data_IF_727733878833
#
_entry.id   IF_727733878833
#
_cell.length_a   1.000
_cell.length_b   1.000
_cell.length_c   1.000
_cell.angle_alpha   90.00
_cell.angle_beta   90.00
_cell.angle_gamma   90.00
#
_symmetry.space_group_name_H-M   'P 1'
#
loop_
_entity.id
_entity.type
_entity.pdbx_description
1 polymer ?
#
# COMPACT_ATOMS: atom_id res chain seq x y z
N UNK A 1 9.27 -27.59 -41.88
CA UNK A 1 9.80 -26.52 -41.18
C UNK A 1 9.92 -26.29 -39.69
N UNK A 2 11.45 -26.04 -39.22
CA UNK A 2 11.25 -25.69 -37.91
C UNK A 2 10.72 -24.69 -37.68
N UNK A 3 9.47 -24.60 -36.66
CA UNK A 3 9.40 -22.99 -36.12
C UNK A 3 10.54 -22.88 -34.83
N UNK A 4 10.78 -22.09 -35.48
CA UNK A 4 11.84 -20.91 -34.24
C UNK A 4 10.61 -20.59 -33.20
N UNK A 5 10.50 -21.16 -31.84
CA UNK A 5 9.90 -20.60 -31.12
C UNK A 5 10.83 -19.12 -30.32
N UNK A 6 9.98 -18.30 -30.67
CA UNK A 6 10.71 -16.50 -30.22
C UNK A 6 11.37 -17.02 -28.89
N UNK A 7 12.34 -17.14 -28.73
CA UNK A 7 13.01 -16.85 -27.05
C UNK A 7 11.86 -15.72 -26.26
N UNK A 8 11.39 -15.81 -25.30
CA UNK A 8 10.77 -14.93 -24.41
C UNK A 8 11.83 -13.82 -23.56
N UNK A 9 11.61 -12.77 -23.53
CA UNK A 9 13.01 -12.01 -22.76
C UNK A 9 11.99 -11.44 -21.44
N UNK A 10 12.68 -11.92 -20.28
CA UNK A 10 11.94 -11.76 -19.18
C UNK A 10 12.55 -10.57 -18.07
N UNK A 11 12.29 -8.73 -18.85
CA UNK A 11 13.50 -8.04 -17.35
C UNK A 11 12.86 -8.31 -15.88
N UNK A 12 14.01 -8.28 -15.15
CA UNK A 12 13.85 -7.84 -13.52
C UNK A 12 14.60 -6.75 -12.88
N UNK A 13 14.15 -5.78 -12.24
CA UNK A 13 13.95 -4.50 -11.50
C UNK A 13 13.71 -5.12 -9.58
N UNK A 14 15.04 -5.24 -9.14
CA UNK A 14 14.38 -5.09 -7.65
C UNK A 14 15.77 -4.73 -7.03
N UNK A 15 15.72 -4.05 -5.76
CA UNK A 15 16.59 -3.10 -4.87
C UNK A 15 17.76 -4.51 -4.40
N UNK A 16 19.06 -4.37 -4.45
CA UNK A 16 19.99 -5.10 -4.24
C UNK A 16 19.80 -5.50 -2.62
N UNK A 17 18.95 -4.70 -1.84
CA UNK A 17 18.54 -5.42 -0.46
C UNK A 17 17.39 -6.69 -0.40
N UNK A 18 17.02 -6.31 -1.41
CA UNK A 18 15.38 -7.12 -1.88
C UNK A 18 15.95 -8.60 -2.74
N UNK A 19 17.47 -8.49 -3.73
CA UNK A 19 17.52 -9.70 -4.33
C UNK A 19 18.01 -10.86 -3.82
N UNK A 20 19.23 -9.96 -2.43
CA UNK A 20 19.72 -10.62 -1.39
C UNK A 20 19.30 -11.44 -0.48
N UNK A 21 17.91 -10.61 0.17
CA UNK A 21 16.89 -10.87 0.90
C UNK A 21 16.02 -12.43 0.09
N UNK A 22 15.22 -12.23 -0.89
CA UNK A 22 14.67 -13.41 -1.76
C UNK A 22 15.45 -14.42 -2.05
N UNK A 23 16.65 -14.02 -2.20
CA UNK A 23 17.97 -15.03 -3.00
C UNK A 23 17.26 -15.27 -4.16
N UNK A 24 17.41 -13.97 -4.93
CA UNK A 24 16.38 -14.23 -6.19
C UNK A 24 17.01 -14.71 -7.24
N UNK A 25 18.77 -14.90 -7.28
CA UNK A 25 19.49 -15.58 -8.63
C UNK A 25 18.58 -17.39 -8.61
N UNK A 26 18.42 -17.88 -7.25
CA UNK A 26 17.27 -18.78 -7.33
C UNK A 26 16.37 -19.58 -8.34
N UNK A 27 15.68 -18.08 -8.54
CA UNK A 27 14.64 -17.78 -9.09
C UNK A 27 15.37 -17.82 -10.50
N UNK A 28 16.38 -16.90 -10.83
CA UNK A 28 16.76 -16.57 -12.56
C UNK A 28 17.52 -18.27 -13.20
N UNK A 29 17.98 -18.61 -12.13
CA UNK A 29 18.15 -19.93 -12.68
C UNK A 29 17.27 -21.37 -12.99
N UNK A 30 16.55 -21.30 -12.22
CA UNK A 30 14.93 -21.83 -12.16
C UNK A 30 14.44 -21.44 -13.49
N UNK A 31 14.48 -20.13 -13.97
CA UNK A 31 13.78 -19.47 -15.43
C UNK A 31 14.15 -20.35 -16.50
N UNK A 32 15.67 -20.20 -16.26
CA UNK A 32 16.92 -20.23 -17.74
C UNK A 32 16.42 -22.05 -17.70
N UNK A 33 16.39 -22.63 -16.62
CA UNK A 33 16.36 -24.48 -16.43
C UNK A 33 15.27 -24.96 -16.81
N UNK A 34 14.10 -24.53 -17.01
CA UNK A 34 12.54 -25.15 -16.09
C UNK A 34 11.64 -24.43 -17.00
N UNK A 35 12.16 -23.23 -17.70
CA UNK A 35 11.19 -22.36 -18.80
C UNK A 35 11.88 -21.85 -20.09
N UNK A 36 12.38 -23.11 -21.16
CA UNK A 36 12.82 -22.82 -22.15
C UNK A 36 12.05 -22.03 -23.35
N UNK A 37 11.82 -21.26 -23.49
CA UNK A 37 12.98 -20.45 -23.88
C UNK A 37 12.73 -18.99 -23.70
N UNK A 38 12.63 -18.97 -22.04
CA UNK A 38 12.46 -17.90 -21.31
C UNK A 38 14.14 -17.37 -21.00
N UNK A 39 14.33 -16.29 -21.26
CA UNK A 39 15.97 -15.42 -21.24
C UNK A 39 15.69 -14.18 -20.03
N UNK A 40 15.95 -14.54 -18.46
CA UNK A 40 15.83 -13.27 -17.30
C UNK A 40 16.92 -11.84 -17.74
N UNK A 41 16.61 -11.08 -17.52
CA UNK A 41 17.50 -10.41 -17.60
C UNK A 41 17.40 -9.08 -16.17
N UNK A 42 18.39 -9.04 -15.48
CA UNK A 42 18.69 -7.96 -14.98
C UNK A 42 18.41 -6.52 -15.29
N UNK A 43 17.55 -5.29 -14.97
CA UNK A 43 17.34 -4.48 -15.50
C UNK A 43 18.76 -2.90 -14.93
N UNK A 44 19.09 -2.42 -15.93
CA UNK A 44 19.29 -1.39 -15.34
C UNK A 44 18.75 -0.19 -15.72
N UNK A 45 17.98 0.91 -14.60
CA UNK A 45 17.40 1.91 -15.29
C UNK A 45 17.90 3.14 -15.28
N UNK A 46 19.34 2.96 -15.12
CA UNK A 46 20.05 4.53 -15.61
C UNK A 46 20.29 4.20 -17.11
N UNK A 47 19.56 3.06 -17.89
CA UNK A 47 20.26 3.11 -19.26
C UNK A 47 18.85 3.02 -20.01
N UNK A 48 18.78 3.61 -20.85
CA UNK A 48 17.30 3.54 -21.56
C UNK A 48 16.72 1.92 -21.75
N UNK A 49 15.38 1.42 -20.99
CA UNK A 49 14.80 0.40 -21.31
C UNK A 49 14.71 -0.02 -23.04
N UNK A 50 14.08 0.48 -23.93
CA UNK A 50 14.29 0.34 -25.93
C UNK A 50 15.72 -0.34 -25.42
N UNK A 51 17.08 -0.15 -25.15
CA UNK A 51 18.53 -0.92 -25.73
C UNK A 51 18.86 -2.36 -25.01
N UNK A 52 17.84 -2.17 -24.09
CA UNK A 52 17.77 -3.29 -22.98
C UNK A 52 16.13 -4.19 -23.32
N UNK A 53 15.56 -3.52 -24.08
CA UNK A 53 14.56 -4.49 -24.78
C UNK A 53 14.74 -5.62 -26.07
N UNK A 54 13.73 -6.08 -27.06
CA UNK A 54 12.63 -6.18 -26.46
C UNK A 54 12.04 -7.39 -25.62
N UNK A 55 11.47 -6.76 -24.31
CA UNK A 55 10.93 -7.64 -23.48
C UNK A 55 9.43 -7.77 -23.35
N UNK A 56 9.03 -9.80 -22.98
CA UNK A 56 7.69 -9.66 -22.99
C UNK A 56 7.46 -9.69 -21.67
N UNK A 57 7.88 -9.55 -20.48
CA UNK A 57 7.30 -8.96 -18.96
C UNK A 57 8.55 -8.49 -18.45
N UNK A 58 8.08 -7.72 -17.41
CA UNK A 58 9.05 -6.86 -16.16
C UNK A 58 8.53 -7.15 -15.06
N UNK A 59 9.55 -7.70 -14.25
CA UNK A 59 9.13 -8.15 -12.78
C UNK A 59 9.79 -7.10 -11.86
N UNK A 60 9.20 -6.11 -11.50
CA UNK A 60 9.33 -5.23 -10.51
C UNK A 60 9.29 -4.77 -8.77
N UNK A 61 10.15 -3.97 -8.39
CA UNK A 61 9.84 -3.69 -7.06
C UNK A 61 10.12 -2.41 -6.93
N UNK A 62 9.40 -1.52 -7.35
CA UNK A 62 9.70 0.28 -7.64
C UNK A 62 9.14 1.20 -6.77
N UNK A 63 8.61 0.25 -5.48
CA UNK A 63 7.89 1.28 -4.64
C UNK A 63 8.79 2.20 -3.99
N UNK A 64 10.17 2.28 -3.37
CA UNK A 64 10.55 3.27 -3.28
C UNK A 64 10.82 4.26 -4.21
N UNK A 65 11.00 4.53 -5.46
CA UNK A 65 11.40 5.36 -6.73
C UNK A 65 9.94 5.65 -6.67
N UNK A 66 8.75 4.91 -6.61
CA UNK A 66 7.77 5.48 -7.01
C UNK A 66 6.99 6.49 -5.81
N UNK A 67 7.45 6.56 -4.51
CA UNK A 67 7.42 7.23 -3.58
C UNK A 67 8.31 8.33 -3.19
N UNK A 68 9.38 8.25 -3.78
CA UNK A 68 10.41 9.38 -3.68
C UNK A 68 9.87 10.54 -4.93
N UNK A 69 9.56 9.80 -6.10
CA UNK A 69 9.07 10.28 -7.27
C UNK A 69 8.09 11.83 -6.68
N UNK A 70 6.75 10.62 -6.25
CA UNK A 70 5.93 11.44 -5.56
C UNK A 70 6.05 12.71 -4.47
N UNK A 71 7.30 12.05 -4.12
CA UNK A 71 8.01 13.72 -3.22
C UNK A 71 8.57 14.53 -3.42
N UNK A 72 8.85 14.66 -4.97
CA UNK A 72 9.27 15.42 -5.91
C UNK A 72 11.11 15.60 -6.16
N UNK A 73 11.39 14.04 -5.78
CA UNK A 73 12.97 13.91 -5.94
C UNK A 73 12.98 13.59 -7.80
N UNK A 74 13.53 14.62 -8.10
CA UNK A 74 14.12 14.86 -9.72
C UNK A 74 14.36 13.32 -10.18
N UNK A 75 15.35 12.90 -9.63
CA UNK A 75 16.12 11.64 -10.44
C UNK A 75 15.17 10.41 -10.35
N UNK A 76 14.02 10.44 -9.16
CA UNK A 76 13.54 9.33 -9.43
C UNK A 76 12.25 9.65 -9.74
N UNK A 77 11.55 10.85 -10.12
CA UNK A 77 10.54 11.43 -11.10
C UNK A 77 11.17 11.23 -12.39
N UNK A 78 11.98 11.41 -13.15
CA UNK A 78 13.15 11.21 -14.25
C UNK A 78 12.94 9.42 -14.63
N UNK A 79 13.20 8.72 -14.00
CA UNK A 79 13.16 7.07 -13.97
C UNK A 79 11.67 6.63 -13.65
N UNK A 80 11.00 7.10 -13.05
CA UNK A 80 9.46 6.49 -12.96
C UNK A 80 8.79 6.79 -14.50
N UNK A 81 9.10 7.93 -15.08
CA UNK A 81 8.74 8.54 -16.49
C UNK A 81 9.64 7.58 -16.98
N UNK A 82 10.78 7.72 -17.36
CA UNK A 82 11.40 6.18 -18.28
C UNK A 82 10.49 4.70 -18.30
N UNK A 83 10.33 4.23 -17.14
CA UNK A 83 9.79 2.79 -17.02
C UNK A 83 8.51 3.30 -18.00
N UNK A 84 7.60 4.59 -17.04
CA UNK A 84 6.40 4.94 -18.24
C UNK A 84 6.35 4.89 -18.80
N UNK A 85 6.95 5.58 -19.96
CA UNK A 85 6.93 6.24 -21.35
C UNK A 85 7.10 4.38 -22.24
N UNK A 86 8.19 3.20 -21.55
CA UNK A 86 8.57 2.30 -22.11
C UNK A 86 7.32 1.49 -21.81
N UNK A 87 6.44 1.36 -20.67
CA UNK A 87 5.31 0.87 -20.75
C UNK A 87 4.14 1.29 -21.67
N UNK A 88 4.20 2.57 -21.89
CA UNK A 88 3.23 3.26 -23.18
C UNK A 88 3.19 2.48 -24.47
N UNK A 89 4.61 2.70 -24.46
CA UNK A 89 5.13 2.33 -26.02
C UNK A 89 5.04 0.95 -26.35
N UNK A 90 5.19 0.18 -25.16
CA UNK A 90 5.04 -1.58 -25.63
C UNK A 90 3.91 -1.90 -24.43
N UNK A 91 3.11 -1.92 -25.49
CA UNK A 91 2.01 -2.30 -24.74
C UNK A 91 1.59 -4.14 -24.29
N UNK A 92 2.21 -4.45 -25.16
CA UNK A 92 2.59 -6.56 -25.42
C UNK A 92 3.69 -6.55 -24.48
N UNK A 93 4.41 -5.77 -23.54
CA UNK A 93 5.22 -6.03 -22.62
C UNK A 93 4.26 -6.57 -21.28
N UNK A 94 4.17 -7.40 -20.53
CA UNK A 94 3.59 -7.73 -19.13
C UNK A 94 4.45 -7.16 -17.92
N UNK A 95 3.61 -6.35 -16.91
CA UNK A 95 4.03 -5.31 -15.72
C UNK A 95 3.94 -6.02 -14.58
N UNK A 96 4.62 -6.60 -14.02
CA UNK A 96 4.46 -7.33 -12.41
C UNK A 96 4.91 -6.47 -11.48
N UNK A 97 4.04 -5.82 -11.17
CA UNK A 97 2.46 -4.82 -11.23
C UNK A 97 2.66 -3.76 -11.41
N UNK A 98 1.20 -3.33 -12.25
CA UNK A 98 0.92 -2.61 -13.11
C UNK A 98 1.31 -0.90 -11.87
N UNK A 99 2.13 -0.01 -12.40
CA UNK A 99 2.47 1.28 -11.55
C UNK A 99 1.43 1.79 -11.15
N UNK A 100 0.29 2.13 -11.63
CA UNK A 100 -1.61 2.52 -11.07
C UNK A 100 -1.70 1.66 -9.86
N UNK A 101 -1.25 0.46 -9.60
CA UNK A 101 -1.42 -0.52 -8.74
C UNK A 101 -0.88 -0.39 -7.74
N UNK A 102 0.77 0.17 -7.70
CA UNK A 102 1.89 -0.08 -6.82
C UNK A 102 1.20 1.58 -6.06
N UNK A 103 0.99 2.36 -6.87
CA UNK A 103 0.76 3.83 -6.80
C UNK A 103 -0.40 3.70 -5.21
N UNK A 104 -1.26 2.65 -5.73
CA UNK A 104 -2.72 2.92 -4.77
C UNK A 104 -2.31 2.19 -3.76
N UNK A 105 -1.24 0.67 -3.69
CA UNK A 105 -0.92 0.26 -2.38
C UNK A 105 0.15 0.99 -1.53
N UNK A 106 0.63 2.21 -2.15
CA UNK A 106 1.65 2.99 -1.51
C UNK A 106 0.65 3.87 -0.34
N UNK A 107 -0.65 4.12 -0.69
CA UNK A 107 -1.54 4.94 0.43
C UNK A 107 -2.66 4.49 1.37
N UNK A 108 -2.02 4.08 2.43
CA UNK A 108 -2.97 3.15 3.42
C UNK A 108 -4.53 3.48 2.94
N UNK A 109 -5.14 5.14 2.76
CA UNK A 109 -6.21 5.54 2.92
C UNK A 109 -6.63 5.16 1.22
N UNK A 110 -6.09 4.83 0.32
CA UNK A 110 -6.39 4.55 -1.14
C UNK A 110 -6.73 2.88 -0.61
N UNK A 111 -6.07 2.25 -0.09
CA UNK A 111 -5.58 0.81 0.22
C UNK A 111 -7.12 0.13 0.70
N UNK A 112 -7.51 1.17 2.86
CA UNK A 112 -8.64 0.92 3.10
C UNK A 112 -9.95 0.78 2.45
N UNK A 113 -9.62 2.31 1.37
CA UNK A 113 -11.06 2.30 0.53
C UNK A 113 -11.09 1.90 -0.23
N UNK A 114 -10.38 0.38 -0.69
CA UNK A 114 -10.79 -0.13 -1.91
C UNK A 114 -10.94 -1.15 -1.29
N UNK A 115 -10.18 -2.04 -0.01
CA UNK A 115 -10.82 -2.81 0.89
C UNK A 115 -12.29 -2.71 1.39
N UNK A 116 -12.65 -1.89 1.41
CA UNK A 116 -14.02 -1.14 2.30
C UNK A 116 -15.04 -1.67 1.12
N UNK A 117 -14.85 -0.87 -0.10
CA UNK A 117 -15.98 -1.33 -1.21
C UNK A 117 -15.63 -2.51 -1.81
N UNK A 118 -14.92 -3.41 -2.12
CA UNK A 118 -14.58 -5.15 -1.62
C UNK A 118 -15.21 -5.84 -0.96
N UNK A 119 -15.62 -5.75 0.47
CA UNK A 119 -16.27 -5.93 1.40
C UNK A 119 -17.78 -5.60 0.94
N UNK A 120 -18.28 -4.28 0.64
CA UNK A 120 -19.57 -3.96 0.41
C UNK A 120 -19.73 -4.92 -1.19
N UNK A 121 -19.21 -5.09 -2.03
CA UNK A 121 -19.18 -5.85 -3.16
C UNK A 121 -19.27 -7.46 -2.98
N UNK A 122 -18.75 -7.89 -2.02
CA UNK A 122 -18.56 -9.46 -1.53
C UNK A 122 -20.00 -9.87 -1.34
N UNK A 123 -20.64 -8.94 -0.33
CA UNK A 123 -21.33 -8.95 0.76
C UNK A 123 -21.61 -10.74 1.10
N UNK A 124 -20.07 -10.69 1.62
CA UNK A 124 -19.75 -11.67 2.84
C UNK A 124 -19.66 -11.47 4.23
N UNK A 125 -20.86 -12.14 4.94
CA UNK A 125 -20.61 -11.56 6.53
C UNK A 125 -19.57 -12.09 7.15
N UNK A 126 -18.87 -12.92 6.94
CA UNK A 126 -17.36 -13.57 7.52
C UNK A 126 -16.38 -12.29 7.52
N UNK A 127 -16.43 -11.51 6.16
CA UNK A 127 -15.35 -10.29 6.02
C UNK A 127 -15.66 -8.95 6.60
N UNK A 128 -14.69 -8.22 7.08
CA UNK A 128 -14.95 -7.02 7.76
C UNK A 128 -14.33 -5.91 7.38
N UNK A 129 -14.84 -5.15 6.80
CA UNK A 129 -13.68 -3.52 6.90
C UNK A 129 -13.39 -2.66 8.43
N UNK A 130 -12.57 -3.04 8.92
CA UNK A 130 -12.61 -1.87 10.57
C UNK A 130 -12.78 -0.63 9.61
N UNK A 131 -13.55 0.17 10.78
CA UNK A 131 -13.73 1.57 10.79
C UNK A 131 -12.42 2.66 10.58
N UNK A 132 -12.29 3.15 9.28
CA UNK A 132 -11.32 4.47 9.08
C UNK A 132 -11.57 5.20 8.65
N UNK A 133 -10.41 6.15 8.88
CA UNK A 133 -10.26 7.71 8.92
C UNK A 133 -8.93 8.59 8.32
N UNK A 134 -8.82 8.98 7.39
CA UNK A 134 -7.66 10.04 7.54
C UNK A 134 -7.46 11.25 8.41
N UNK A 135 -6.75 11.59 9.16
CA UNK A 135 -5.96 12.97 9.92
C UNK A 135 -5.06 13.76 9.09
N UNK A 136 -5.55 15.08 8.33
CA UNK A 136 -4.46 15.49 7.94
C UNK A 136 -4.07 16.87 8.54
N UNK A 137 -4.68 17.35 9.63
CA UNK A 137 -4.32 18.28 10.74
C UNK A 137 -4.25 17.73 12.29
N UNK A 138 -3.80 18.37 12.90
CA UNK A 138 -3.73 18.18 14.40
C UNK A 138 -5.36 17.98 15.00
N UNK A 139 -5.41 17.11 16.00
CA UNK A 139 -6.48 16.72 16.93
C UNK A 139 -6.91 18.27 17.70
N UNK A 140 -8.30 18.57 16.71
CA UNK A 140 -8.95 19.74 17.84
C UNK A 140 -10.24 19.27 18.85
N UNK A 141 -10.60 20.17 19.19
CA UNK A 141 -12.17 20.24 19.78
C UNK A 141 -13.07 19.30 18.95
N UNK A 142 -13.47 19.50 17.68
CA UNK A 142 -14.64 18.40 17.17
C UNK A 142 -13.90 17.07 16.37
N UNK A 143 -12.76 16.72 16.97
CA UNK A 143 -11.92 15.37 16.68
C UNK A 143 -12.99 14.31 17.16
N UNK A 144 -13.44 14.03 18.26
CA UNK A 144 -14.16 13.25 19.11
C UNK A 144 -15.60 13.35 18.15
N UNK A 145 -16.07 14.12 17.65
CA UNK A 145 -17.89 13.80 16.82
C UNK A 145 -17.02 13.49 15.30
N UNK A 146 -16.20 13.80 15.20
CA UNK A 146 -15.30 13.37 13.80
C UNK A 146 -15.20 11.96 14.12
N UNK A 147 -14.83 11.40 15.14
CA UNK A 147 -14.50 9.84 15.01
C UNK A 147 -15.76 9.28 15.46
N UNK A 148 -16.95 9.97 16.30
CA UNK A 148 -18.31 9.00 16.10
C UNK A 148 -18.83 9.38 14.71
N UNK A 149 -18.71 10.26 14.09
CA UNK A 149 -19.69 9.93 12.80
C UNK A 149 -18.96 9.07 12.13
N UNK A 150 -17.98 8.53 11.76
CA UNK A 150 -16.92 8.07 10.79
C UNK A 150 -17.04 6.28 11.70
N UNK A 151 -17.85 6.24 13.14
CA UNK A 151 -17.58 5.12 13.68
C UNK A 151 -16.44 4.14 13.73
N UNK A 152 -15.55 5.83 14.41
CA UNK A 152 -14.14 5.27 14.81
C UNK A 152 -14.24 4.84 16.80
N UNK A 153 -13.82 4.20 17.06
CA UNK A 153 -13.72 3.89 18.46
C UNK A 153 -12.73 3.49 18.90
N UNK A 154 -12.99 3.35 20.28
CA UNK A 154 -11.57 3.21 21.15
C UNK A 154 -11.43 2.13 21.98
N UNK A 155 -10.15 1.30 21.45
CA UNK A 155 -8.91 1.66 21.27
C UNK A 155 -8.72 1.71 19.49
N UNK A 156 -7.99 2.73 19.09
CA UNK A 156 -7.47 2.53 17.91
C UNK A 156 -6.22 2.76 17.46
N UNK A 157 -5.73 1.79 16.39
CA UNK A 157 -4.74 2.30 15.61
C UNK A 157 -4.37 3.38 15.09
N UNK A 158 -3.58 4.27 14.95
CA UNK A 158 -2.37 5.25 14.18
C UNK A 158 -1.83 4.42 13.56
N UNK A 159 -1.69 4.79 11.81
CA UNK A 159 -0.63 4.50 10.93
C UNK A 159 -0.17 5.58 10.28
N UNK A 160 0.92 5.60 9.68
CA UNK A 160 1.24 6.75 8.84
C UNK A 160 0.35 6.54 7.45
N UNK A 161 0.24 7.46 6.78
CA UNK A 161 -0.44 7.62 5.21
C UNK A 161 0.00 6.51 4.70
N UNK A 162 1.46 7.01 4.29
CA UNK A 162 2.53 6.62 3.14
C UNK A 162 3.00 4.96 3.79
N UNK A 163 2.21 3.87 2.85
CA UNK A 163 2.64 2.81 3.45
C UNK A 163 3.27 1.96 3.20
N UNK A 164 4.79 2.67 3.15
CA UNK A 164 5.85 1.88 2.56
C UNK A 164 6.97 2.99 3.07
N UNK A 165 8.32 2.37 3.14
CA UNK A 165 9.44 3.23 3.76
C UNK A 165 10.10 3.16 4.94
N UNK A 166 10.97 4.05 5.43
CA UNK A 166 11.89 3.92 6.37
C UNK A 166 10.81 4.44 7.81
N UNK A 167 10.31 5.43 7.49
CA UNK A 167 9.08 5.81 8.43
C UNK A 167 7.64 5.59 8.59
N UNK A 168 7.04 4.89 7.98
CA UNK A 168 6.04 3.81 7.31
C UNK A 168 5.56 2.92 8.63
N UNK A 169 6.06 2.57 9.20
CA UNK A 169 6.25 1.51 10.19
C UNK A 169 5.50 2.09 11.69
N UNK A 170 6.08 3.71 12.22
CA UNK A 170 5.53 4.14 13.38
C UNK A 170 4.30 4.21 13.22
N UNK A 171 3.77 3.54 14.60
CA UNK A 171 2.58 3.59 14.93
C UNK A 171 2.10 3.71 16.45
N UNK A 172 0.93 4.20 16.59
CA UNK A 172 0.39 4.38 17.77
C UNK A 172 -0.98 3.73 18.01
N UNK A 173 -1.51 3.20 19.35
CA UNK A 173 -2.39 2.94 19.97
C UNK A 173 -3.03 4.01 20.88
N UNK A 174 -4.32 4.24 20.43
CA UNK A 174 -5.15 5.50 21.31
C UNK A 174 -5.98 5.27 22.29
N UNK A 175 -6.31 5.27 23.60
CA UNK A 175 -6.90 4.45 24.26
C UNK A 175 -8.08 5.65 24.79
N UNK A 176 -7.81 6.79 24.74
CA UNK A 176 -8.97 7.82 25.45
C UNK A 176 -8.88 9.42 24.51
N UNK A 177 -9.78 9.77 24.92
CA UNK A 177 -9.95 11.55 24.43
C UNK A 177 -8.38 12.29 24.97
N UNK A 178 -7.84 11.95 25.83
CA UNK A 178 -6.68 12.75 26.54
C UNK A 178 -5.14 12.38 25.59
N UNK A 179 -5.41 11.18 25.04
CA UNK A 179 -4.05 10.68 23.83
C UNK A 179 -4.32 11.24 22.64
N UNK A 180 -5.36 12.16 21.94
CA UNK A 180 -5.65 12.61 20.60
C UNK A 180 -4.45 13.45 20.38
N UNK A 181 -3.69 14.24 21.54
CA UNK A 181 -2.59 15.16 21.42
C UNK A 181 -1.44 14.35 20.87
N UNK A 182 -1.23 12.74 21.23
CA UNK A 182 -0.23 12.16 20.86
C UNK A 182 -0.28 11.74 19.09
N UNK A 183 -1.02 11.78 18.23
CA UNK A 183 -1.36 11.59 16.96
C UNK A 183 -0.69 12.99 16.77
N UNK A 184 0.12 11.94 15.24
CA UNK A 184 0.82 12.79 13.94
C UNK A 184 0.12 12.55 13.07
N UNK A 185 -0.58 13.28 12.78
CA UNK A 185 -1.01 13.94 10.54
C UNK A 185 0.42 13.89 10.15
N UNK A 186 -0.19 13.69 8.83
CA UNK A 186 -0.92 12.78 8.35
C UNK A 186 -1.03 11.70 8.52
N UNK A 187 -2.33 10.80 9.16
CA UNK A 187 -2.08 9.80 9.43
C UNK A 187 -3.22 9.47 9.22
N UNK A 188 -3.34 7.63 8.72
CA UNK A 188 -4.61 6.98 8.76
C UNK A 188 -4.98 6.26 10.48
N UNK A 189 -6.34 6.60 11.04
CA UNK A 189 -6.45 5.96 12.25
C UNK A 189 -7.49 4.73 11.48
N UNK A 190 -7.76 3.73 12.62
CA UNK A 190 -8.53 2.50 11.99
C UNK A 190 -8.56 1.79 13.68
N UNK A 191 -10.08 1.83 13.58
CA UNK A 191 -10.70 0.75 14.88
C UNK A 191 -9.80 -0.64 15.48
N UNK A 192 -8.92 -0.63 16.55
CA UNK A 192 -8.51 -1.57 16.88
C UNK A 192 -9.72 -3.00 16.80
N UNK A 193 -9.30 -3.94 16.51
CA UNK A 193 -10.10 -5.39 16.30
C UNK A 193 -8.79 -6.30 17.44
N UNK A 194 -9.59 -7.08 18.85
CA UNK A 194 -8.92 -8.02 19.12
C UNK A 194 -9.28 -9.11 18.66
N UNK A 195 -7.89 -9.77 18.24
CA UNK A 195 -7.48 -10.66 17.55
C UNK A 195 -6.61 -11.93 17.88
N UNK A 196 -6.40 -11.48 19.37
CA UNK A 196 -5.85 -12.99 19.96
C UNK A 196 -4.24 -12.88 19.54
N UNK A 197 -3.99 -11.80 19.28
CA UNK A 197 -2.31 -11.72 19.06
C UNK A 197 -1.64 -12.48 17.88
N UNK A 198 -2.49 -12.63 17.20
CA UNK A 198 -2.14 -13.81 15.66
C UNK A 198 -2.66 -13.03 14.57
N UNK A 199 -1.27 -12.36 13.82
CA UNK A 199 -1.63 -12.18 12.17
C UNK A 199 -1.51 -13.42 11.51
N UNK A 200 -2.38 -13.58 10.15
CA UNK A 200 -2.14 -13.93 9.36
C UNK A 200 -1.55 -13.72 8.12
N UNK A 201 -0.55 -13.61 7.44
CA UNK A 201 -0.01 -13.15 6.47
C UNK A 201 -0.62 -13.99 5.36
N UNK A 202 -1.16 -13.75 4.56
CA UNK A 202 -1.77 -14.26 3.46
C UNK A 202 -0.23 -13.41 2.17
N UNK A 203 0.48 -14.40 1.48
CA UNK A 203 1.17 -14.00 0.41
C UNK A 203 0.99 -14.21 -0.98
N UNK A 204 0.41 -13.53 -1.74
CA UNK A 204 -0.17 -14.29 -2.69
C UNK A 204 0.84 -14.12 -4.09
N UNK A 205 0.43 -15.07 -5.07
CA UNK A 205 1.48 -14.99 -5.98
C UNK A 205 0.99 -15.93 -7.27
N UNK A 206 0.12 -14.73 -8.06
CA UNK A 206 -1.18 -15.00 -8.83
C UNK A 206 -1.86 -15.35 -9.04
N UNK A 207 -2.65 -16.60 -9.09
CA UNK A 207 -3.55 -17.54 -8.46
C UNK A 207 -3.50 -18.23 -7.44
N UNK A 208 -2.19 -18.46 -6.95
CA UNK A 208 -1.51 -19.24 -5.51
C UNK A 208 -1.61 -18.41 -4.48
N UNK A 209 -1.65 -19.21 -3.26
CA UNK A 209 -1.28 -18.03 -2.37
C UNK A 209 -0.79 -18.83 -0.91
N UNK A 210 -0.45 -18.71 -0.45
CA UNK A 210 1.00 -19.38 1.07
C UNK A 210 -0.10 -18.50 2.04
N UNK A 211 -0.67 -19.49 3.58
CA UNK A 211 -0.75 -18.20 5.06
C UNK A 211 0.26 -18.77 5.83
N UNK A 212 0.26 -17.78 6.46
CA UNK A 212 1.92 -17.87 7.45
C UNK A 212 1.52 -16.82 8.73
N UNK A 213 1.34 -17.42 9.98
CA UNK A 213 0.80 -16.81 11.07
C UNK A 213 2.42 -16.31 11.78
N UNK A 214 1.85 -14.83 12.11
CA UNK A 214 2.85 -14.26 13.11
C UNK A 214 2.21 -13.72 14.10
N UNK A 215 3.61 -13.24 14.98
CA UNK A 215 2.86 -12.66 16.18
C UNK A 215 2.20 -11.08 15.57
N UNK A 216 1.16 -10.76 16.71
CA UNK A 216 0.41 -9.59 16.52
C UNK A 216 -0.01 -9.18 18.03
N UNK A 217 -0.59 -7.72 17.44
CA UNK A 217 -0.89 -6.97 18.67
C UNK A 217 -2.31 -7.89 19.65
N UNK A 218 -1.24 -8.21 21.28
CA UNK A 218 -2.31 -8.55 21.85
C UNK A 218 -3.93 -7.71 22.28
N UNK A 219 -4.72 -8.36 22.84
CA UNK A 219 -5.98 -7.82 23.07
C UNK A 219 -5.96 -6.64 24.23
N UNK A 220 -7.02 -5.67 23.71
CA UNK A 220 -7.00 -4.76 25.05
C UNK A 220 -8.21 -4.63 25.06
N UNK A 221 -8.45 -3.86 26.72
CA UNK A 221 -10.21 -3.30 26.85
C UNK A 221 -11.07 -2.79 25.86
N UNK A 222 -12.23 -3.05 25.30
CA UNK A 222 -13.00 -2.21 24.73
C UNK A 222 -13.39 -0.79 25.38
N UNK A 223 -13.89 -0.17 24.63
CA UNK A 223 -13.77 1.18 25.08
C UNK A 223 -12.86 2.63 25.48
N UNK A 224 -12.83 3.60 25.92
CA UNK A 224 -11.97 4.66 26.65
C UNK A 224 -11.33 3.78 27.96
N UNK A 225 -10.16 3.51 27.91
CA UNK A 225 -9.58 3.44 29.46
C UNK A 225 -8.19 4.79 29.72
N UNK A 226 -7.91 4.62 30.71
CA UNK A 226 -6.93 5.70 31.37
C UNK A 226 -5.56 5.08 30.98
N UNK A 227 -5.21 4.31 30.05
CA UNK A 227 -4.13 4.07 29.78
C UNK A 227 -3.83 4.85 28.95
N UNK A 228 -2.51 4.89 28.73
CA UNK A 228 -1.48 5.86 28.44
C UNK A 228 -1.35 5.31 26.47
N UNK A 229 -1.34 6.32 25.39
CA UNK A 229 -1.23 6.10 24.50
C UNK A 229 -0.07 4.64 24.32
N UNK A 230 -0.13 3.61 23.62
CA UNK A 230 1.33 2.81 22.56
C UNK A 230 2.15 3.50 21.77
N UNK A 231 3.42 4.10 21.72
CA UNK A 231 3.75 4.02 20.38
C UNK A 231 5.27 2.77 19.73
N UNK A 232 4.73 1.98 18.88
CA UNK A 232 5.71 1.30 18.73
C UNK A 232 5.74 1.24 17.03
N UNK A 233 6.96 0.94 16.71
CA UNK A 233 7.25 0.31 15.39
C UNK A 233 6.58 -0.68 14.88
N UNK A 234 6.06 -0.73 13.80
CA UNK A 234 5.21 -2.81 13.54
C UNK A 234 6.36 -3.85 13.02
N UNK A 235 7.53 -3.65 12.83
CA UNK A 235 8.18 -4.03 12.19
C UNK A 235 9.12 -5.13 13.97
N UNK A 236 8.99 -4.58 14.95
CA UNK A 236 9.29 -5.37 16.42
C UNK A 236 8.13 -6.03 16.63
N UNK A 237 7.23 -6.37 16.21
CA UNK A 237 5.38 -6.69 16.29
C UNK A 237 5.52 -7.98 15.61
N UNK A 238 4.97 -7.96 14.61
CA UNK A 238 4.67 -8.55 13.56
C UNK A 238 5.93 -10.00 12.60
N UNK A 239 7.04 -9.26 12.96
CA UNK A 239 8.00 -10.33 12.21
C UNK A 239 7.79 -11.95 13.20
N UNK A 240 8.96 -13.01 12.23
CA UNK A 240 8.82 -14.69 12.80
C UNK A 240 9.51 -14.26 13.99
N UNK A 241 10.60 -13.90 14.37
CA UNK A 241 11.37 -13.46 16.09
C UNK A 241 10.74 -12.75 16.72
N UNK A 242 9.51 -11.78 16.35
CA UNK A 242 8.78 -10.48 17.65
C UNK A 242 8.63 -11.62 18.55
N UNK A 243 8.96 -10.97 20.02
CA UNK A 243 8.69 -11.28 20.98
C UNK A 243 8.30 -9.81 22.16
N UNK A 244 7.18 -9.08 22.71
CA UNK A 244 7.54 -8.16 23.85
C UNK A 244 6.56 -8.59 24.28
N UNK A 245 6.19 -7.64 25.35
CA UNK A 245 4.69 -7.33 26.47
C UNK A 245 3.47 -7.23 25.37
N UNK A 246 3.59 -6.40 24.17
CA UNK A 246 2.54 -6.15 23.25
C UNK A 246 2.53 -7.30 22.23
N UNK A 247 2.77 -8.41 22.07
CA UNK A 247 2.59 -9.39 21.37
C UNK A 247 2.00 -10.62 22.13
N UNK A 248 2.37 -10.65 23.31
CA UNK A 248 1.91 -11.96 24.68
C UNK A 248 0.27 -12.36 24.53
N UNK A 249 0.42 -13.39 24.83
CA UNK A 249 -0.85 -14.10 24.25
C UNK A 249 -1.63 -14.42 25.90
N UNK A 250 -1.15 -13.71 26.83
CA UNK A 250 -1.66 -14.08 28.60
C UNK A 250 -2.96 -14.03 28.27
N UNK A 251 -3.48 -13.18 27.94
CA UNK A 251 -5.27 -12.29 28.09
C UNK A 251 -5.95 -12.94 26.27
N UNK A 252 -6.08 -14.21 26.09
CA UNK A 252 -7.12 -14.69 24.98
C UNK A 252 -8.25 -14.76 25.33
N UNK A 253 -8.75 -13.89 24.86
CA UNK A 253 -10.37 -14.13 25.19
C UNK A 253 -11.44 -14.38 23.81
N UNK A 254 -12.55 -15.10 24.06
CA UNK A 254 -13.53 -14.72 22.91
C UNK A 254 -13.07 -15.99 21.94
N UNK A 255 -12.92 -16.17 20.73
CA UNK A 255 -13.24 -17.36 19.98
C UNK A 255 -11.31 -16.96 19.02
N UNK A 256 -10.78 -18.22 19.19
CA UNK A 256 -10.06 -18.24 18.59
C UNK A 256 -9.83 -19.28 17.49
N UNK A 257 -10.14 -18.45 16.51
CA UNK A 257 -10.12 -19.24 14.62
C UNK A 257 -9.28 -18.74 13.92
N UNK A 258 -8.68 -20.41 13.45
CA UNK A 258 -8.26 -20.14 12.05
C UNK A 258 -9.16 -19.37 10.88
N UNK A 259 -7.82 -18.90 9.67
CA UNK A 259 -9.13 -18.09 8.92
C UNK A 259 -9.75 -19.09 7.86
N UNK A 260 -10.23 -18.75 7.54
CA UNK A 260 -11.10 -19.98 6.62
C UNK A 260 -10.39 -19.92 4.89
N UNK A 261 -10.10 -20.71 4.46
CA UNK A 261 -9.04 -20.79 3.33
C UNK A 261 -10.56 -20.45 2.05
N UNK A 262 -11.86 -20.47 1.70
CA UNK A 262 -12.60 -20.14 1.25
C UNK A 262 -12.81 -18.39 1.19
N UNK A 263 -12.88 -17.97 2.18
CA UNK A 263 -12.76 -16.57 2.47
C UNK A 263 -11.10 -15.68 1.99
N UNK A 264 -10.47 -16.21 2.02
CA UNK A 264 -9.16 -16.03 1.67
C UNK A 264 -8.86 -15.77 0.61
N UNK A 265 -9.15 -17.39 -0.07
CA UNK A 265 -8.94 -17.29 -1.68
C UNK A 265 -10.26 -16.61 -2.50
N UNK A 266 -11.48 -15.89 -1.97
CA UNK A 266 -12.27 -14.89 -2.49
C UNK A 266 -11.77 -13.29 -2.43
N UNK A 267 -11.40 -13.18 -1.14
CA UNK A 267 -10.35 -11.53 -0.78
C UNK A 267 -9.58 -11.79 -2.13
N UNK A 268 -8.55 -12.44 -2.06
CA UNK A 268 -7.06 -12.59 -2.90
C UNK A 268 -8.15 -12.44 -4.67
N UNK A 269 -8.67 -13.20 -4.69
CA UNK A 269 -9.24 -12.89 -6.12
C UNK A 269 -9.83 -11.73 -6.43
N UNK A 270 -10.82 -11.09 -5.94
CA UNK A 270 -11.12 -9.80 -5.83
C UNK A 270 -10.09 -8.87 -5.84
N UNK A 271 -9.23 -8.56 -4.83
CA UNK A 271 -8.35 -7.78 -5.02
C UNK A 271 -7.11 -7.60 -5.93
N UNK A 272 -7.19 -9.00 -6.58
CA UNK A 272 -6.31 -9.37 -7.98
C UNK A 272 -6.87 -8.83 -9.17
N UNK A 273 -8.12 -8.68 -8.92
CA UNK A 273 -8.91 -7.94 -10.18
C UNK A 273 -9.43 -6.98 -9.99
N UNK A 274 -9.44 -5.98 -8.85
CA UNK A 274 -9.87 -4.57 -8.71
C UNK A 274 -8.52 -4.03 -9.32
N UNK A 275 -7.68 -4.26 -8.66
CA UNK A 275 -5.87 -3.76 -9.01
C UNK A 275 -5.29 -4.67 -9.76
N UNK A 276 -5.49 -4.78 -10.59
CA UNK A 276 -4.34 -6.06 -11.44
C UNK A 276 -2.92 -6.57 -10.91
N UNK A 277 -3.23 -6.91 -9.90
CA UNK A 277 -2.31 -7.22 -9.14
C UNK A 277 -1.79 -8.59 -9.14
N UNK A 278 -0.67 -9.36 -9.13
CA UNK A 278 -0.62 -10.51 -9.14
C UNK A 278 0.77 -10.92 -7.90
N UNK A 279 1.51 -9.96 -7.36
CA UNK A 279 2.55 -9.77 -6.25
C UNK A 279 2.43 -9.14 -4.98
N UNK A 280 1.71 -9.48 -4.46
CA UNK A 280 1.15 -8.68 -2.99
C UNK A 280 1.22 -9.65 -1.57
N UNK A 281 1.22 -9.17 -0.37
CA UNK A 281 0.71 -9.40 0.64
C UNK A 281 -0.66 -9.12 1.40
N UNK A 282 -1.53 -9.82 1.85
CA UNK A 282 -2.33 -9.28 2.52
C UNK A 282 -2.53 -9.69 4.31
N UNK A 283 -2.55 -8.66 4.91
CA UNK A 283 -2.28 -8.62 6.67
C UNK A 283 -3.67 -8.78 7.33
N UNK A 284 -4.16 -10.34 7.47
CA UNK A 284 -5.61 -10.97 8.38
C UNK A 284 -5.27 -10.72 9.07
N UNK A 285 -6.52 -10.45 10.31
CA UNK A 285 -6.58 -10.87 11.57
C UNK A 285 -8.22 -11.36 11.65
N UNK A 286 -8.31 -12.05 12.59
CA UNK A 286 -9.60 -12.64 12.83
C UNK A 286 -10.14 -11.97 14.36
N UNK A 287 -11.28 -11.23 14.33
CA UNK A 287 -11.93 -10.88 15.23
C UNK A 287 -12.29 -11.85 16.31
N UNK A 288 -11.97 -12.01 17.71
CA UNK A 288 -12.41 -12.56 18.76
C UNK A 288 -14.05 -12.42 18.84
N UNK A 289 -14.32 -11.42 18.70
CA UNK A 289 -15.98 -11.16 19.09
C UNK A 289 -17.07 -11.94 17.98
N UNK A 290 -16.60 -11.85 16.83
CA UNK A 290 -17.36 -11.67 15.48
C UNK A 290 -16.97 -13.27 14.67
N UNK A 291 -15.55 -13.50 14.48
CA UNK A 291 -15.05 -14.22 13.83
C UNK A 291 -14.62 -13.80 12.38
N UNK A 292 -14.83 -12.63 11.91
CA UNK A 292 -14.59 -12.11 10.97
C UNK A 292 -13.28 -12.14 10.68
N UNK A 293 -13.06 -11.78 8.93
CA UNK A 293 -11.58 -11.69 8.96
C UNK A 293 -11.54 -10.43 8.16
N UNK A 294 -10.99 -9.57 9.25
CA UNK A 294 -10.64 -8.19 8.74
C UNK A 294 -9.02 -7.86 8.16
N UNK A 295 -9.07 -7.37 6.72
CA UNK A 295 -8.25 -7.04 6.22
C UNK A 295 -7.33 -5.75 6.78
N UNK A 296 -5.92 -5.47 7.31
CA UNK A 296 -5.74 -4.15 8.05
C UNK A 296 -4.75 -3.91 7.40
N UNK A 297 -3.95 -4.80 6.59
CA UNK A 297 -3.03 -4.00 5.80
C UNK A 297 -2.59 -4.96 4.17
N UNK A 298 -2.45 -4.19 2.96
CA UNK A 298 -1.70 -4.95 2.13
C UNK A 298 -0.30 -4.06 1.60
N UNK A 299 0.75 -4.90 0.83
CA UNK A 299 1.86 -4.92 0.52
C UNK A 299 2.04 -5.21 -0.38
N UNK A 300 2.54 -4.76 -1.51
CA UNK A 300 3.42 -4.60 -2.72
C UNK A 300 4.49 -5.35 -2.99
N UNK A 301 4.50 -6.12 -3.61
CA UNK A 301 5.61 -7.56 -3.57
C UNK A 301 6.21 -7.42 -1.91
N UNK A 302 5.96 -8.34 -1.09
CA UNK A 302 6.16 -8.42 0.13
C UNK A 302 7.70 -9.12 0.15
N UNK A 303 7.60 -9.92 1.55
CA UNK A 303 9.32 -10.93 1.29
C UNK A 303 9.47 -12.49 1.43
N UNK A 304 7.63 -12.57 1.35
CA UNK A 304 7.83 -13.76 1.51
C UNK A 304 8.08 -14.78 2.72
N UNK A 305 8.56 -14.43 3.47
CA UNK A 305 9.26 -15.29 4.38
C UNK A 305 8.21 -16.47 5.12
N UNK A 306 8.94 -17.34 5.10
CA UNK A 306 7.31 -18.65 5.40
C UNK A 306 6.97 -19.53 4.46
N UNK A 307 7.30 -19.11 3.21
CA UNK A 307 6.82 -19.35 1.73
C UNK A 307 7.51 -19.99 1.06
N UNK A 308 7.97 -21.56 1.18
CA UNK A 308 9.28 -22.11 0.63
C UNK A 308 8.94 -22.85 -1.05
N UNK A 309 8.03 -22.25 -1.14
CA UNK A 309 7.52 -22.27 -2.45
C UNK A 309 7.38 -21.02 -3.65
N UNK A 310 7.50 -20.15 -3.23
CA UNK A 310 7.62 -18.93 -3.82
C UNK A 310 7.99 -18.86 -5.05
N UNK A 311 9.46 -19.34 -5.35
CA UNK A 311 9.64 -19.50 -6.76
C UNK A 311 9.06 -20.28 -7.83
N UNK A 312 8.66 -21.28 -7.01
CA UNK A 312 7.58 -22.86 -8.03
C UNK A 312 6.04 -21.85 -8.66
N UNK A 313 5.64 -20.78 -7.58
CA UNK A 313 4.38 -20.04 -8.03
C UNK A 313 4.91 -18.76 -8.48
N UNK A 314 5.96 -18.16 -8.56
CA UNK A 314 6.25 -17.15 -9.50
C UNK A 314 6.45 -17.54 -10.77
N UNK A 315 7.20 -19.14 -10.90
CA UNK A 315 7.29 -19.46 -12.17
C UNK A 315 5.88 -20.10 -13.10
N UNK A 316 5.36 -20.76 -12.34
CA UNK A 316 4.07 -20.81 -12.66
C UNK A 316 3.29 -19.75 -13.01
N UNK A 317 3.07 -18.76 -12.96
CA UNK A 317 2.46 -17.35 -12.58
C UNK A 317 2.97 -16.95 -13.28
N UNK A 318 4.40 -16.83 -13.79
CA UNK A 318 5.37 -15.95 -14.93
C UNK A 318 4.21 -16.85 -16.78
N UNK A 319 4.75 -18.16 -16.20
CA UNK A 319 3.97 -18.95 -17.38
C UNK A 319 2.95 -18.56 -18.02
N UNK A 320 2.18 -18.48 -17.00
CA UNK A 320 0.51 -18.29 -17.12
C UNK A 320 0.20 -16.83 -17.75
N UNK A 321 1.30 -16.04 -17.53
CA UNK A 321 0.72 -14.68 -18.16
C UNK A 321 1.89 -14.33 -19.40
N UNK A 322 2.88 -14.98 -19.39
CA UNK A 322 3.36 -15.28 -20.92
C UNK A 322 2.65 -16.40 -21.56
N UNK A 323 2.37 -16.86 -21.41
CA UNK A 323 0.73 -18.06 -22.33
C UNK A 323 -0.62 -17.58 -22.77
N UNK A 324 -0.73 -16.41 -22.09
CA UNK A 324 -1.78 -15.82 -22.28
C UNK A 324 -2.21 -14.95 -23.36
N UNK A 325 -3.43 -14.72 -23.66
CA UNK A 325 -3.15 -14.08 -25.15
C UNK A 325 -2.35 -12.66 -25.53
N UNK A 326 -1.45 -12.52 -26.42
CA UNK A 326 -1.10 -11.38 -26.21
C UNK A 326 -2.17 -10.21 -26.77
N UNK A 327 -2.21 -9.17 -25.25
CA UNK A 327 -2.74 -8.21 -26.02
C UNK A 327 -2.94 -7.66 -24.48
N UNK A 328 -3.67 -6.42 -24.49
CA UNK A 328 -3.83 -5.43 -23.44
C UNK A 328 -4.97 -6.68 -22.80
N UNK A 329 -5.34 -6.71 -21.73
CA UNK A 329 -6.15 -7.61 -20.58
C UNK A 329 -7.51 -7.04 -21.05
N UNK A 330 -7.91 -7.45 -21.85
CA UNK A 330 -9.82 -6.57 -22.48
C UNK A 330 -9.92 -7.50 -20.91
N UNK A 331 -11.14 -6.98 -20.25
CA UNK A 331 -11.65 -7.48 -19.37
C UNK A 331 -12.79 -8.64 -19.83
N UNK A 332 -11.66 -10.23 -19.29
CA UNK A 332 -13.01 -11.09 -20.25
C UNK A 332 -15.05 -10.57 -19.74
N UNK A 333 -15.65 -10.27 -20.57
CA UNK A 333 -17.03 -10.02 -20.46
C UNK A 333 -17.22 -11.71 -20.06
N UNK A 334 -17.29 -12.34 -18.88
CA UNK A 334 -17.80 -13.35 -18.59
C UNK A 334 -19.00 -13.09 -17.55
N UNK A 335 -19.87 -13.71 -17.41
CA UNK A 335 -21.15 -12.91 -16.42
C UNK A 335 -20.95 -12.22 -15.27
N UNK A 336 -20.89 -10.83 -15.27
CA UNK A 336 -20.27 -9.90 -13.93
C UNK A 336 -21.19 -11.04 -12.72
N UNK A 337 -21.15 -11.51 -11.99
CA UNK A 337 -21.37 -12.21 -10.53
C UNK A 337 -21.31 -10.92 -9.49
N UNK A 338 -19.91 -9.96 -9.96
CA UNK A 338 -19.48 -8.77 -8.83
C UNK A 338 -19.42 -7.66 -10.07
N UNK A 339 -20.83 -6.50 -10.05
CA UNK A 339 -20.61 -5.69 -10.63
C UNK A 339 -20.24 -4.59 -10.76
N UNK A 340 -19.13 -4.29 -10.82
CA UNK A 340 -18.05 -3.35 -10.63
C UNK A 340 -17.74 -2.82 -12.16
N UNK A 341 -17.65 -1.03 -12.07
CA UNK A 341 -17.58 -0.70 -13.37
C UNK A 341 -16.28 -0.48 -12.90
N UNK A 342 -15.28 -0.97 -13.87
CA UNK A 342 -13.51 -0.72 -13.81
C UNK A 342 -14.27 1.28 -14.80
N UNK A 343 -13.44 1.97 -14.16
CA UNK A 343 -13.22 3.33 -14.60
C UNK A 343 -13.78 4.80 -13.60
N UNK A 344 -12.87 5.37 -13.43
CA UNK A 344 -12.84 6.88 -12.55
C UNK A 344 -12.99 6.38 -11.27
N UNK A 345 -11.85 6.77 -10.25
CA UNK A 345 -12.18 7.47 -9.08
C UNK A 345 -12.30 9.19 -9.61
N UNK A 346 -13.19 9.39 -9.85
CA UNK A 346 -14.00 10.21 -10.03
C UNK A 346 -14.87 11.09 -8.53
N UNK A 347 -14.00 11.85 -7.87
CA UNK A 347 -15.51 12.36 -7.14
C UNK A 347 -16.55 11.95 -6.68
N UNK A 348 -17.16 11.04 -5.89
CA UNK A 348 -18.31 11.01 -5.05
C UNK A 348 -18.06 10.33 -4.06
N UNK A 349 -18.91 11.14 -2.51
CA UNK A 349 -18.29 11.80 -1.40
C UNK A 349 -19.35 10.23 -0.21
N UNK A 350 -18.17 10.19 0.11
CA UNK A 350 -18.52 10.63 2.29
C UNK A 350 -17.66 9.54 2.76
N UNK A 351 -16.31 10.11 2.66
CA UNK A 351 -15.22 9.85 3.37
C UNK A 351 -14.46 11.68 3.25
N UNK A 352 -14.87 12.00 4.42
CA UNK A 352 -14.28 13.69 4.66
C UNK A 352 -12.62 13.74 4.95
N UNK A 353 -12.09 14.12 3.73
CA UNK A 353 -10.69 14.84 3.79
C UNK A 353 -10.55 16.27 4.84
N UNK A 354 -10.08 16.14 6.08
CA UNK A 354 -10.05 17.30 6.95
C UNK A 354 -8.97 18.52 6.37
N UNK A 355 -9.05 19.62 5.82
CA UNK A 355 -8.57 20.32 6.14
C UNK A 355 -8.85 21.68 7.35
N UNK A 356 -7.97 21.87 8.01
CA UNK A 356 -8.67 22.92 8.75
C UNK A 356 -7.81 24.18 8.83
N UNK A 357 -8.43 25.03 7.83
CA UNK A 357 -8.41 26.52 7.84
C UNK A 357 -9.96 27.57 7.76
N UNK A 358 -10.68 27.42 8.24
CA UNK A 358 -11.62 28.17 7.87
C UNK A 358 -11.81 29.93 8.93
N UNK A 359 -11.18 30.88 8.40
CA UNK A 359 -11.15 32.08 9.42
C UNK A 359 -12.51 33.04 8.89
N UNK A 360 -13.49 32.77 9.71
CA UNK A 360 -14.70 33.52 10.10
C UNK A 360 -14.48 35.20 9.34
N UNK A 361 -14.40 36.08 8.27
CA UNK A 361 -15.12 36.97 8.27
C UNK A 361 -16.49 37.87 7.58
N UNK A 362 -17.40 38.43 8.06
CA UNK A 362 -18.80 38.53 8.04
C UNK A 362 -18.94 39.57 7.13
N UNK A 363 -20.10 39.35 6.30
CA UNK A 363 -21.14 40.26 5.95
C UNK A 363 -20.79 41.89 5.15
N UNK A 364 -20.71 42.32 4.33
CA UNK A 364 -21.18 43.36 3.66
C UNK A 364 -21.24 43.50 2.30
N UNK A 365 -22.41 43.97 1.60
CA UNK A 365 -22.83 44.15 0.75
C UNK A 365 -22.77 45.87 0.00
N UNK A 366 -22.65 45.63 -1.71
CA UNK A 366 -22.26 47.24 -1.96
C UNK A 366 -21.32 47.49 -3.39
N UNK A 367 -22.00 46.84 -4.81
CA UNK A 367 -22.03 47.56 -6.01
C UNK A 367 -20.61 48.08 -6.71
N UNK A 368 -20.51 47.82 -7.99
CA UNK A 368 -20.05 48.44 -9.12
C UNK A 368 -18.77 48.48 -9.28
N UNK A 369 -18.70 48.25 -10.65
CA UNK A 369 -17.99 48.53 -12.04
C UNK A 369 -16.37 48.84 -11.85
N UNK A 370 -15.60 48.42 -13.34
CA UNK A 370 -14.90 49.21 -14.20
C UNK A 370 -13.10 48.95 -13.49
N UNK A 371 -12.74 48.36 -14.76
CA UNK A 371 -11.34 48.47 -15.83
C UNK A 371 -10.24 49.40 -15.19
N UNK A 372 -8.79 48.63 -14.94
CA UNK A 372 -7.88 49.40 -15.83
C UNK A 372 -6.30 49.52 -15.01
N UNK A 373 -5.20 48.58 -15.20
CA UNK A 373 -4.40 49.10 -16.03
C UNK A 373 -3.22 49.41 -14.76
N UNK A 374 -1.55 48.84 -14.91
CA UNK A 374 -0.36 49.37 -14.60
C UNK A 374 0.05 50.39 -13.45
N UNK A 375 1.29 49.21 -13.13
CA UNK A 375 2.20 49.95 -12.54
C UNK A 375 3.23 49.37 -12.20
N UNK A 376 4.59 48.96 -12.69
CA UNK A 376 5.77 48.64 -12.50
C UNK A 376 6.32 49.99 -11.07
N UNK A 377 7.08 49.46 -10.30
CA UNK A 377 8.36 49.92 -10.00
C UNK A 377 9.03 49.41 -8.98
N UNK A 378 10.39 49.24 -9.93
CA UNK A 378 11.82 48.18 -9.59
C UNK A 378 13.05 49.59 -9.31
N UNK A 379 13.46 49.49 -7.94
CA UNK A 379 14.79 49.97 -7.68
C UNK A 379 15.47 49.99 -6.44
N UNK A 380 16.49 49.11 -5.83
CA UNK A 380 17.77 49.28 -5.79
C UNK A 380 18.05 50.09 -4.49
N UNK A 381 18.96 49.67 -3.84
CA UNK A 381 20.56 49.62 -3.58
C UNK A 381 20.56 48.89 -2.35
N UNK A 382 22.17 48.29 -2.69
CA UNK A 382 23.18 48.45 -1.63
C UNK A 382 23.46 47.67 -0.42
N UNK A 383 24.62 46.32 -1.36
CA UNK A 383 25.81 45.70 -0.51
C UNK A 383 26.32 47.03 0.57
N UNK A 384 27.43 46.48 1.67
CA UNK A 384 28.03 45.08 2.31
C UNK A 384 28.29 45.27 3.41
N UNK A 385 28.71 44.58 4.21
CA UNK A 385 30.03 44.01 4.76
C UNK A 385 30.30 42.41 5.67
N UNK A 386 30.86 41.89 5.44
CA UNK A 386 31.50 40.59 6.15
C UNK A 386 32.08 41.31 7.91
N UNK A 387 31.37 39.91 8.32
CA UNK A 387 32.55 39.50 9.59
C UNK A 387 32.49 37.89 10.33
N UNK A 388 32.91 36.89 9.80
CA UNK A 388 33.01 35.57 10.80
C UNK A 388 33.35 35.74 11.89
N UNK A 389 32.28 35.10 12.64
CA UNK A 389 33.34 33.96 13.84
C UNK A 389 32.26 32.84 14.10
N UNK A 390 33.50 31.91 14.44
CA UNK A 390 33.29 30.24 14.54
C UNK A 390 33.89 30.82 15.88
N UNK A 391 33.38 30.04 16.71
CA UNK A 391 33.65 29.39 18.09
C UNK A 391 33.24 28.20 18.83
N UNK A 392 33.81 27.18 19.02
CA UNK A 392 33.21 26.30 19.65
C UNK A 392 32.85 25.98 21.39
N UNK A 393 32.10 25.20 21.29
CA UNK A 393 32.01 24.30 22.48
C UNK A 393 31.75 23.01 22.31
#
# INVERSE_FOLDING_TARGET
>A
MQTFVKRKRVGYWLSEKKIKKLNFQTFVDMCRCLLDPVVPAQLDLSLPLEEQGPLDAIIHKLTDHILEADQNVTEAQLLVHSVQEYIDVHPETVILDPLPAIRTLLDRFKSYKLIHKLEECMKDGRICSPPFMVLNSECGPDTLDHLHKNGITFPFICKTQVAHGTNSHEMAIIFSKEDLKDIRPPCVIQSFINHNAVLYKVFVVGDAYSVVERPSLRNFPSGPTDRRAISFNSHHVSKPESSSDLTSRDNLEGQCRTPRHDVIQKISRCLRHALNVSLFGIDIIISNQTGQHAVIDINAFPGYEGVPEFFDDLLTHLTTVLQGPCGPLRAPSLPLACGMPCGNLGNEGSCLVIDSEEKKKGSHQGLTCCSADLGLNYQQHRRATLAADASSQ
#
